data_IF_765458344430
#
_entry.id   IF_765458344430
#
_cell.length_a   1.000
_cell.length_b   1.000
_cell.length_c   1.000
_cell.angle_alpha   90.00
_cell.angle_beta   90.00
_cell.angle_gamma   90.00
#
_symmetry.space_group_name_H-M   'P 1'
#
loop_
_entity.id
_entity.type
_entity.pdbx_description
1 polymer ?
#
# COMPACT_ATOMS: atom_id res chain seq x y z
N UNK A 1 -27.30 -67.56 24.36
CA UNK A 1 -26.31 -68.43 24.22
C UNK A 1 -25.90 -68.02 22.59
N UNK A 2 -24.53 -67.34 22.46
CA UNK A 2 -22.93 -67.86 22.26
C UNK A 2 -22.77 -69.01 21.11
N UNK A 3 -22.07 -67.96 20.06
CA UNK A 3 -21.08 -68.11 19.92
C UNK A 3 -20.46 -68.98 18.04
N UNK A 4 -20.18 -68.96 17.36
CA UNK A 4 -19.08 -68.40 17.04
C UNK A 4 -18.70 -68.59 15.15
N UNK A 5 -17.83 -68.33 14.86
CA UNK A 5 -16.77 -68.09 13.58
C UNK A 5 -16.65 -69.58 12.77
N UNK A 6 -16.88 -69.22 10.96
CA UNK A 6 -15.15 -69.32 10.50
C UNK A 6 -15.70 -69.47 9.17
N UNK A 7 -14.61 -68.55 8.06
CA UNK A 7 -14.76 -68.15 6.88
C UNK A 7 -13.97 -69.07 6.12
N UNK A 8 -14.14 -68.96 4.74
CA UNK A 8 -12.63 -68.51 4.32
C UNK A 8 -13.01 -67.75 2.82
N UNK A 9 -11.80 -67.04 3.02
CA UNK A 9 -10.81 -66.55 1.55
C UNK A 9 -11.60 -66.58 0.03
N UNK A 10 -10.99 -65.57 -0.85
CA UNK A 10 -10.15 -64.70 -0.78
C UNK A 10 -9.81 -64.57 -2.36
N UNK A 11 -9.89 -63.11 -3.24
CA UNK A 11 -9.16 -62.71 -4.71
C UNK A 11 -9.73 -61.51 -5.06
N UNK A 12 -8.72 -60.40 -5.13
CA UNK A 12 -8.32 -59.41 -6.02
C UNK A 12 -9.51 -58.17 -6.65
N UNK A 13 -9.17 -57.07 -7.01
CA UNK A 13 -8.11 -56.29 -6.82
C UNK A 13 -8.25 -54.47 -6.29
N UNK A 14 -7.14 -54.11 -6.11
CA UNK A 14 -7.28 -52.42 -5.70
C UNK A 14 -7.13 -51.74 -7.27
N UNK A 15 -8.27 -50.59 -7.16
CA UNK A 15 -8.25 -49.52 -7.92
C UNK A 15 -7.68 -48.22 -6.86
N UNK A 16 -7.04 -47.67 -6.41
CA UNK A 16 -6.97 -46.28 -5.85
C UNK A 16 -6.09 -45.48 -6.74
N UNK A 17 -7.32 -43.99 -7.35
CA UNK A 17 -7.21 -42.90 -7.47
C UNK A 17 -8.29 -42.19 -7.87
N UNK A 18 -8.35 -40.64 -6.77
CA UNK A 18 -9.31 -39.58 -7.50
C UNK A 18 -9.01 -38.85 -6.94
N UNK A 19 -8.27 -38.39 -5.86
CA UNK A 19 -8.13 -37.72 -5.00
C UNK A 19 -6.89 -36.49 -5.48
N UNK A 20 -6.04 -36.93 -6.23
CA UNK A 20 -4.36 -36.59 -6.43
C UNK A 20 -4.97 -35.14 -7.59
N UNK A 21 -6.05 -34.91 -8.35
CA UNK A 21 -6.31 -34.29 -9.79
C UNK A 21 -6.64 -32.65 -9.06
N UNK A 22 -7.96 -32.80 -8.50
CA UNK A 22 -8.30 -31.59 -7.45
C UNK A 22 -7.32 -30.71 -6.73
N UNK A 23 -6.32 -31.47 -5.96
CA UNK A 23 -5.17 -30.63 -5.30
C UNK A 23 -4.53 -30.06 -6.14
N UNK A 24 -3.87 -30.66 -7.38
CA UNK A 24 -2.93 -30.05 -8.34
C UNK A 24 -3.81 -29.06 -9.03
N UNK A 25 -5.11 -28.47 -9.35
CA UNK A 25 -5.92 -27.69 -9.98
C UNK A 25 -5.87 -26.54 -9.03
N UNK A 26 -5.90 -26.59 -7.48
CA UNK A 26 -6.01 -25.56 -6.36
C UNK A 26 -4.56 -24.68 -6.11
N UNK A 27 -3.40 -26.28 -6.47
CA UNK A 27 -2.43 -25.81 -6.64
C UNK A 27 -2.02 -24.88 -7.63
N UNK A 28 -2.60 -24.97 -9.18
CA UNK A 28 -2.40 -24.21 -9.89
C UNK A 28 -2.48 -23.03 -10.12
N UNK A 29 -4.42 -22.50 -9.43
CA UNK A 29 -4.57 -21.22 -9.25
C UNK A 29 -3.57 -20.20 -8.69
N UNK A 30 -3.27 -21.38 -7.50
CA UNK A 30 -2.48 -19.98 -6.23
C UNK A 30 -0.89 -19.70 -6.86
N UNK A 31 -0.51 -20.51 -7.81
CA UNK A 31 0.57 -19.95 -8.40
C UNK A 31 0.51 -18.88 -9.55
N UNK A 32 -0.12 -18.33 -9.88
CA UNK A 32 0.20 -17.08 -9.98
C UNK A 32 -0.51 -15.29 -9.48
N UNK A 33 -0.52 -15.73 -8.17
CA UNK A 33 0.16 -14.42 -7.35
C UNK A 33 1.33 -14.51 -6.89
N UNK A 34 2.45 -14.81 -7.78
CA UNK A 34 3.83 -14.76 -7.82
C UNK A 34 4.37 -13.54 -6.70
N UNK A 35 3.98 -13.49 -5.66
CA UNK A 35 5.60 -12.31 -4.75
C UNK A 35 6.45 -12.73 -5.26
N UNK A 36 7.04 -12.10 -5.94
CA UNK A 36 7.91 -11.94 -6.81
C UNK A 36 9.04 -12.03 -5.89
N UNK A 37 9.88 -13.23 -5.18
CA UNK A 37 10.79 -12.98 -4.74
C UNK A 37 11.87 -12.56 -5.28
N UNK A 38 12.26 -10.98 -5.31
CA UNK A 38 13.61 -10.36 -5.73
C UNK A 38 14.34 -10.65 -5.08
N UNK A 39 14.95 -11.38 -6.12
CA UNK A 39 16.24 -11.89 -6.00
C UNK A 39 17.21 -11.18 -5.90
N UNK A 40 18.17 -11.77 -4.91
CA UNK A 40 19.34 -10.36 -4.21
C UNK A 40 20.38 -10.03 -5.62
N UNK A 41 20.15 -8.63 -5.86
CA UNK A 41 21.25 -8.38 -7.30
C UNK A 41 22.37 -7.79 -6.66
N UNK A 42 23.72 -8.08 -6.73
CA UNK A 42 24.88 -8.31 -6.65
C UNK A 42 25.26 -6.86 -7.14
N UNK A 43 25.59 -5.42 -6.77
CA UNK A 43 26.22 -4.23 -7.54
C UNK A 43 27.72 -4.37 -7.60
N UNK A 44 28.26 -4.52 -9.18
CA UNK A 44 29.25 -4.73 -9.74
C UNK A 44 30.37 -3.42 -9.57
N UNK A 45 29.29 -2.20 -9.45
CA UNK A 45 30.49 -1.03 -9.30
C UNK A 45 29.62 -0.08 -8.80
N UNK A 46 28.59 -0.42 -7.66
CA UNK A 46 27.59 0.95 -7.12
C UNK A 46 28.87 2.12 -6.94
N UNK A 47 28.29 3.23 -7.27
CA UNK A 47 28.11 4.77 -7.16
C UNK A 47 28.46 5.05 -5.80
N UNK A 48 28.25 3.87 -5.12
CA UNK A 48 28.22 4.51 -3.16
C UNK A 48 28.60 3.25 -2.55
N UNK A 49 30.19 3.23 -1.96
CA UNK A 49 30.19 2.10 -1.51
C UNK A 49 29.61 2.14 0.02
N UNK A 50 29.48 1.50 0.49
CA UNK A 50 29.12 1.53 2.03
C UNK A 50 27.70 2.85 2.27
N UNK A 51 26.69 2.60 1.49
CA UNK A 51 25.86 3.82 2.11
C UNK A 51 24.84 3.17 3.09
N UNK A 52 23.79 4.17 4.00
CA UNK A 52 22.52 3.82 4.62
C UNK A 52 22.20 5.33 5.15
N UNK A 53 20.41 4.97 4.56
CA UNK A 53 19.63 5.75 4.93
C UNK A 53 18.73 5.34 6.23
N UNK A 54 18.29 6.13 6.96
CA UNK A 54 17.54 5.63 8.00
C UNK A 54 16.18 6.97 8.05
N UNK A 55 15.27 6.78 7.63
CA UNK A 55 14.01 8.06 8.07
C UNK A 55 13.56 7.50 9.03
N UNK A 56 13.36 8.09 10.17
CA UNK A 56 11.89 8.00 11.53
C UNK A 56 11.06 8.81 11.15
N UNK A 57 9.87 8.27 10.78
CA UNK A 57 8.28 8.58 10.59
C UNK A 57 7.45 8.72 12.13
N UNK A 58 7.11 10.29 12.19
CA UNK A 58 6.44 10.49 13.70
C UNK A 58 4.84 11.51 13.10
N UNK A 59 4.35 10.71 12.99
CA UNK A 59 2.75 11.21 12.60
C UNK A 59 2.12 11.46 13.92
N UNK A 60 1.19 12.43 13.84
CA UNK A 60 0.29 13.32 14.67
C UNK A 60 -0.70 11.74 15.00
N UNK A 61 -1.37 11.46 14.25
CA UNK A 61 -2.16 10.25 14.28
C UNK A 61 -2.39 8.62 13.62
N UNK A 62 -1.00 8.56 13.51
CA UNK A 62 -0.68 7.10 13.06
C UNK A 62 0.56 5.94 13.96
N UNK A 63 0.36 5.18 13.69
CA UNK A 63 1.70 4.66 14.11
C UNK A 63 3.07 4.80 13.97
N UNK A 64 3.71 5.31 13.85
CA UNK A 64 5.60 5.69 13.73
C UNK A 64 6.01 4.93 13.04
N UNK A 65 6.75 5.09 12.23
CA UNK A 65 7.85 3.83 11.68
C UNK A 65 9.07 4.41 10.96
N UNK A 66 9.95 3.25 10.97
CA UNK A 66 11.53 3.40 10.39
C UNK A 66 11.60 3.26 9.23
N UNK A 67 11.92 3.82 8.05
CA UNK A 67 12.54 3.04 6.78
C UNK A 67 13.86 3.54 6.71
N UNK A 68 14.64 2.16 6.25
CA UNK A 68 16.45 2.22 6.49
C UNK A 68 16.15 1.55 4.74
N UNK A 69 16.55 2.49 4.04
CA UNK A 69 17.57 1.60 2.75
C UNK A 69 19.07 1.29 3.50
N UNK A 70 19.84 0.40 2.74
CA UNK A 70 21.30 0.05 2.72
C UNK A 70 22.11 -0.61 2.23
N UNK A 71 22.94 -0.05 1.40
CA UNK A 71 23.91 -1.54 0.65
C UNK A 71 24.93 -2.17 1.59
N UNK A 72 25.15 -3.05 1.56
CA UNK A 72 25.38 -3.65 2.63
C UNK A 72 27.32 -3.97 1.80
N UNK A 73 28.37 -5.10 2.51
CA UNK A 73 29.28 -4.58 1.76
C UNK A 73 29.74 -5.73 0.40
N UNK A 74 28.74 -6.30 0.18
CA UNK A 74 28.58 -7.52 -0.98
C UNK A 74 28.07 -6.75 -2.18
N UNK A 75 27.43 -5.38 -1.90
CA UNK A 75 26.69 -4.74 -2.85
C UNK A 75 24.90 -4.63 -3.12
N UNK A 76 24.44 -5.56 -2.13
CA UNK A 76 23.10 -5.76 -2.12
C UNK A 76 22.77 -4.62 -1.48
N UNK A 77 21.73 -4.14 -1.94
CA UNK A 77 20.39 -3.09 -1.60
C UNK A 77 19.77 -4.10 -0.87
N UNK A 78 18.95 -3.53 -0.16
CA UNK A 78 17.84 -3.84 0.84
C UNK A 78 17.65 -2.69 1.72
N UNK A 79 15.75 -2.49 1.32
CA UNK A 79 14.92 -1.77 2.39
C UNK A 79 14.19 -2.44 3.63
N UNK A 80 13.97 -1.76 4.80
CA UNK A 80 13.50 -2.21 5.84
C UNK A 80 12.54 -1.48 6.25
N UNK A 81 11.69 -2.00 6.84
CA UNK A 81 10.04 -0.80 7.06
C UNK A 81 10.11 -2.02 8.66
N UNK A 82 10.29 -0.80 9.49
CA UNK A 82 9.43 -1.04 10.96
C UNK A 82 8.20 -0.09 11.07
N UNK A 83 7.14 -0.73 11.57
CA UNK A 83 5.92 0.40 12.11
C UNK A 83 5.62 -0.08 13.11
N UNK A 84 5.73 1.05 14.24
CA UNK A 84 5.66 0.98 16.00
C UNK A 84 4.43 0.99 16.52
N UNK A 85 3.96 0.39 17.81
CA UNK A 85 3.21 0.57 18.25
C UNK A 85 3.15 1.91 19.12
N UNK A 86 2.02 2.81 19.00
CA UNK A 86 2.02 4.32 19.27
C UNK A 86 1.69 4.24 20.62
N UNK A 87 0.70 3.39 21.38
CA UNK A 87 0.29 3.43 22.88
C UNK A 87 0.76 2.13 23.69
N UNK A 88 1.78 1.75 23.28
CA UNK A 88 2.17 0.02 24.41
C UNK A 88 3.79 0.38 24.18
N UNK A 89 4.40 0.43 25.53
CA UNK A 89 5.61 0.23 25.96
C UNK A 89 6.33 -0.84 25.64
N UNK A 90 5.14 -1.85 25.88
CA UNK A 90 5.55 -3.80 25.33
C UNK A 90 5.87 -4.58 24.60
N UNK A 91 4.98 -3.71 23.30
CA UNK A 91 4.82 -4.35 22.21
C UNK A 91 5.33 -2.89 21.34
N UNK A 92 6.81 -3.46 21.09
CA UNK A 92 6.81 -1.69 20.05
C UNK A 92 6.52 -1.85 18.84
N UNK A 93 6.70 -3.27 18.39
CA UNK A 93 6.25 -2.94 16.95
C UNK A 93 4.68 -3.81 16.35
N UNK A 94 4.41 -3.19 15.45
CA UNK A 94 3.21 -3.80 14.96
C UNK A 94 3.32 -4.38 14.18
N UNK A 95 4.67 -4.40 13.13
CA UNK A 95 4.34 -5.11 12.31
C UNK A 95 6.06 -4.94 11.50
N UNK A 96 7.18 -5.49 10.59
CA UNK A 96 7.95 -5.36 10.23
C UNK A 96 8.68 -5.91 9.27
N UNK A 97 9.11 -5.44 8.49
CA UNK A 97 9.34 -6.46 6.81
C UNK A 97 10.87 -5.34 5.72
N UNK A 98 11.43 -6.36 5.45
CA UNK A 98 12.29 -6.23 4.48
C UNK A 98 12.24 -7.11 3.40
N UNK A 99 12.66 -6.61 2.15
CA UNK A 99 13.02 -6.47 0.79
C UNK A 99 14.18 -6.28 -0.16
N UNK A 100 14.64 -6.65 -1.01
CA UNK A 100 15.71 -6.37 -1.50
C UNK A 100 15.60 -5.40 -2.64
N UNK A 101 16.34 -4.37 -3.17
CA UNK A 101 16.43 -3.69 -4.16
C UNK A 101 17.37 -3.89 -5.48
N UNK A 102 16.75 -3.92 -6.43
CA UNK A 102 17.58 -3.34 -7.65
C UNK A 102 18.65 -2.50 -7.59
N UNK A 103 19.38 -2.89 -8.63
CA UNK A 103 20.38 -1.69 -8.76
C UNK A 103 19.80 -0.45 -9.49
N UNK A 104 19.02 -0.26 -10.39
CA UNK A 104 17.86 0.54 -10.61
C UNK A 104 17.38 1.19 -9.84
N UNK A 105 16.70 0.41 -8.37
CA UNK A 105 15.61 1.07 -7.45
C UNK A 105 17.07 1.70 -6.99
N UNK A 106 18.49 1.46 -6.48
CA UNK A 106 18.73 1.98 -5.70
C UNK A 106 19.54 2.79 -5.97
N UNK A 107 19.88 3.29 -7.57
CA UNK A 107 20.21 4.35 -7.89
C UNK A 107 19.31 5.63 -8.31
N UNK A 108 18.23 5.42 -8.29
CA UNK A 108 16.89 6.05 -8.18
C UNK A 108 16.98 6.91 -7.05
N UNK A 109 16.98 6.21 -6.08
CA UNK A 109 16.81 6.35 -4.81
C UNK A 109 17.68 7.06 -4.68
N UNK A 110 18.97 7.15 -4.35
CA UNK A 110 20.09 7.90 -4.23
C UNK A 110 19.97 9.29 -4.93
N UNK A 111 20.04 8.64 -7.02
CA UNK A 111 19.40 10.32 -7.38
C UNK A 111 18.75 11.42 -6.91
N UNK A 112 17.70 10.83 -6.41
CA UNK A 112 16.92 11.88 -5.66
C UNK A 112 16.87 12.09 -4.92
N UNK A 113 17.51 11.26 -3.61
CA UNK A 113 18.27 12.12 -2.43
C UNK A 113 19.30 13.15 -2.38
N UNK A 114 20.18 12.90 -4.07
CA UNK A 114 21.89 13.76 -4.11
C UNK A 114 20.91 15.27 -5.03
N UNK A 115 19.59 15.25 -5.61
CA UNK A 115 18.76 16.12 -6.36
C UNK A 115 18.41 17.45 -5.33
N UNK A 116 17.90 16.77 -4.03
CA UNK A 116 17.32 16.99 -3.05
C UNK A 116 18.32 17.91 -2.42
N UNK A 117 19.86 17.41 -2.63
CA UNK A 117 20.98 18.05 -2.12
C UNK A 117 21.44 17.85 -0.26
N UNK A 118 20.39 16.26 -0.22
CA UNK A 118 20.12 15.89 1.46
C UNK A 118 21.15 16.54 2.02
N UNK A 119 22.58 16.41 2.21
CA UNK A 119 23.75 16.26 2.38
C UNK A 119 24.03 18.27 2.92
N UNK A 120 23.88 18.57 1.82
CA UNK A 120 23.86 20.22 2.78
C UNK A 120 22.71 20.88 3.07
N UNK A 121 21.63 19.84 3.15
CA UNK A 121 20.37 20.53 4.02
C UNK A 121 20.80 20.69 5.36
N UNK A 122 20.41 22.02 5.87
CA UNK A 122 20.13 22.61 7.34
C UNK A 122 18.91 22.46 8.00
N UNK A 123 18.92 21.78 9.43
CA UNK A 123 17.57 21.75 10.17
C UNK A 123 16.45 23.06 9.70
N UNK A 124 15.45 23.05 9.32
CA UNK A 124 14.70 23.88 9.14
C UNK A 124 13.68 23.48 10.43
N UNK A 125 13.42 24.58 11.06
CA UNK A 125 12.75 24.97 12.44
C UNK A 125 10.98 25.35 11.66
N UNK A 126 10.41 23.85 11.85
CA UNK A 126 9.02 23.61 11.66
C UNK A 126 8.38 23.19 13.04
N UNK A 127 7.45 23.60 13.65
CA UNK A 127 6.34 23.42 14.68
C UNK A 127 5.48 23.55 14.14
N UNK A 128 4.59 22.61 13.87
CA UNK A 128 2.86 22.67 14.19
C UNK A 128 1.96 21.81 15.40
N UNK A 129 0.79 21.55 15.40
CA UNK A 129 -0.22 20.45 16.44
C UNK A 129 -0.43 19.57 15.67
N UNK A 130 -0.44 19.85 14.35
CA UNK A 130 -1.08 18.41 13.58
C UNK A 130 -0.30 18.02 12.47
N UNK A 131 0.50 17.10 12.53
CA UNK A 131 1.20 17.09 10.83
C UNK A 131 1.76 15.58 11.53
N UNK A 132 3.38 15.82 10.53
CA UNK A 132 4.76 14.77 11.03
C UNK A 132 5.65 15.20 11.01
N UNK A 133 6.53 14.55 12.17
CA UNK A 133 7.83 15.14 12.15
C UNK A 133 8.35 13.58 11.40
N UNK A 134 9.69 14.35 10.56
CA UNK A 134 10.62 13.38 9.79
C UNK A 134 11.85 13.57 10.12
N UNK A 135 12.36 12.33 10.68
CA UNK A 135 14.12 12.38 10.81
C UNK A 135 14.89 11.62 10.32
N UNK A 136 16.36 11.93 9.51
CA UNK A 136 16.51 11.42 8.18
C UNK A 136 17.78 11.38 8.88
N UNK A 137 18.33 10.17 8.64
CA UNK A 137 19.89 10.22 8.88
C UNK A 137 20.19 9.40 8.03
N UNK A 138 21.47 9.23 7.26
CA UNK A 138 22.21 9.74 6.47
C UNK A 138 23.82 9.26 6.77
N UNK A 139 24.31 7.82 6.08
CA UNK A 139 25.79 7.48 5.86
C UNK A 139 25.99 7.71 5.08
N UNK A 140 27.31 8.36 4.56
CA UNK A 140 28.01 7.68 3.32
C UNK A 140 29.50 7.90 3.28
N UNK A 141 30.29 6.51 3.43
CA UNK A 141 31.63 6.46 3.52
C UNK A 141 31.60 6.62 5.01
N UNK A 142 32.55 7.82 5.19
CA UNK A 142 32.85 8.22 6.64
C UNK A 142 32.11 9.57 7.25
N UNK A 143 31.45 9.91 6.41
CA UNK A 143 30.34 10.90 6.40
C UNK A 143 29.29 10.72 7.62
N UNK A 144 28.44 11.36 8.47
CA UNK A 144 27.27 11.65 9.14
C UNK A 144 26.29 12.71 8.82
N UNK A 145 25.03 12.74 8.11
CA UNK A 145 24.88 13.88 8.35
C UNK A 145 23.45 13.47 9.26
N UNK A 146 22.58 14.68 9.54
CA UNK A 146 20.91 13.82 10.02
C UNK A 146 20.66 15.17 9.36
N UNK A 147 19.14 15.42 9.15
CA UNK A 147 18.23 16.67 8.62
C UNK A 147 17.05 15.98 9.59
N UNK A 148 16.16 16.91 9.70
CA UNK A 148 14.87 17.07 10.49
C UNK A 148 13.87 17.91 9.56
N UNK A 149 12.53 17.78 9.33
CA UNK A 149 11.89 18.76 9.25
C UNK A 149 10.24 18.46 9.14
N UNK A 150 9.31 19.32 9.12
CA UNK A 150 7.72 18.73 9.97
C UNK A 150 7.41 19.48 8.75
N UNK A 151 5.98 18.28 7.92
CA UNK A 151 4.87 18.20 7.37
C UNK A 151 5.27 19.21 6.24
N UNK A 152 6.82 18.81 5.52
CA UNK A 152 6.76 19.39 4.41
C UNK A 152 5.80 19.62 3.50
N UNK A 153 4.93 21.00 2.54
CA UNK A 153 4.52 21.05 1.50
C UNK A 153 5.60 21.60 0.06
N UNK A 154 5.31 20.49 -0.39
CA UNK A 154 5.76 20.80 -2.19
C UNK A 154 6.25 21.58 -2.26
N UNK A 155 4.77 23.06 -2.20
CA UNK A 155 5.52 24.25 -2.94
C UNK A 155 6.26 25.40 -1.97
N UNK A 156 6.40 24.63 -0.34
CA UNK A 156 7.22 25.86 0.66
C UNK A 156 8.92 25.31 0.50
N UNK A 157 8.57 23.69 0.43
CA UNK A 157 9.82 23.29 0.83
C UNK A 157 9.75 21.92 -0.35
N UNK A 158 10.21 22.42 -1.10
CA UNK A 158 10.32 21.34 -2.26
C UNK A 158 11.82 20.12 -1.89
N UNK A 159 13.06 20.52 -1.50
CA UNK A 159 13.73 19.70 -1.19
C UNK A 159 13.42 18.62 -0.20
N UNK A 160 12.81 19.19 0.82
CA UNK A 160 12.16 18.14 2.09
C UNK A 160 11.17 16.96 1.47
N UNK A 161 10.39 17.91 0.42
CA UNK A 161 9.59 16.65 0.07
C UNK A 161 10.00 15.89 -0.52
N UNK A 162 10.99 16.41 -1.52
CA UNK A 162 11.75 15.31 -2.63
C UNK A 162 12.33 14.33 -1.77
N UNK A 163 12.48 14.46 -0.39
CA UNK A 163 13.00 13.53 0.29
C UNK A 163 12.35 12.45 0.64
N UNK A 164 10.96 12.82 0.65
CA UNK A 164 9.97 11.76 1.27
C UNK A 164 9.15 11.24 0.22
N UNK A 165 9.22 12.07 -1.17
CA UNK A 165 8.75 11.40 -2.35
C UNK A 165 10.09 10.14 -2.84
N UNK A 166 11.80 10.61 -2.42
CA UNK A 166 12.54 9.39 -2.81
C UNK A 166 11.94 8.19 -1.75
N UNK A 167 11.94 8.43 -0.58
CA UNK A 167 11.09 7.22 0.35
C UNK A 167 10.26 6.14 0.59
N UNK A 168 9.02 6.87 -0.03
CA UNK A 168 8.04 6.69 0.03
C UNK A 168 8.04 5.80 -0.85
N UNK A 169 8.66 6.72 -2.06
CA UNK A 169 8.82 6.17 -3.61
C UNK A 169 8.81 4.73 -3.81
N UNK A 170 10.64 4.42 -2.79
CA UNK A 170 10.82 3.07 -3.06
C UNK A 170 10.46 1.90 -2.31
N UNK A 171 9.92 2.50 -1.01
CA UNK A 171 9.04 1.64 -0.09
C UNK A 171 7.95 1.24 -0.45
N UNK A 172 7.29 1.91 -1.89
CA UNK A 172 5.86 1.71 -2.12
C UNK A 172 5.84 0.84 -2.78
N UNK A 173 6.91 0.43 -3.77
CA UNK A 173 7.24 -0.56 -4.84
C UNK A 173 7.84 -1.60 -4.18
N UNK A 174 8.37 -1.88 -2.87
CA UNK A 174 8.74 -2.68 -2.45
C UNK A 174 8.25 -3.41 -1.53
N UNK A 175 7.20 -3.05 -1.19
CA UNK A 175 6.74 -3.74 -0.10
C UNK A 175 5.12 -3.81 -0.32
N UNK A 176 4.63 -5.12 -0.92
CA UNK A 176 3.29 -5.03 -1.46
C UNK A 176 2.06 -5.97 -1.08
N UNK A 177 2.33 -6.23 0.41
CA UNK A 177 1.29 -6.85 1.20
C UNK A 177 0.15 -5.55 1.23
N UNK A 178 -1.11 -6.00 1.55
CA UNK A 178 -2.21 -5.49 2.29
C UNK A 178 -1.73 -4.12 3.17
N UNK A 179 -1.55 -4.75 4.05
CA UNK A 179 -1.21 -4.24 5.40
C UNK A 179 -0.29 -3.07 5.23
N UNK A 180 0.71 -3.14 4.66
CA UNK A 180 1.80 -2.52 4.02
C UNK A 180 1.53 -1.29 3.26
N UNK A 181 0.87 -1.62 2.24
CA UNK A 181 0.43 -0.45 1.34
C UNK A 181 -0.94 0.69 1.81
N UNK A 182 -1.75 -0.02 2.29
CA UNK A 182 -2.39 0.80 3.44
C UNK A 182 -1.87 1.69 4.94
N UNK A 183 -0.69 1.23 4.64
CA UNK A 183 -0.21 2.05 5.92
C UNK A 183 0.81 2.74 5.43
N UNK A 184 0.91 3.00 4.08
CA UNK A 184 1.62 4.04 3.41
C UNK A 184 0.82 4.94 2.82
N UNK A 185 -0.34 4.85 2.15
CA UNK A 185 -1.40 5.32 1.55
C UNK A 185 -2.07 6.49 2.85
N UNK A 186 -1.86 6.26 3.77
CA UNK A 186 -2.02 6.18 5.27
C UNK A 186 -1.18 7.72 5.98
N UNK A 187 -0.13 7.21 5.75
CA UNK A 187 1.35 8.14 5.65
C UNK A 187 1.51 9.09 4.66
N UNK A 188 1.04 8.70 2.87
CA UNK A 188 1.27 10.03 2.10
C UNK A 188 0.16 11.20 2.26
N UNK A 189 -1.09 10.71 3.54
CA UNK A 189 -1.73 11.72 3.20
C UNK A 189 -0.75 13.33 4.73
N UNK A 190 0.19 12.38 4.92
CA UNK A 190 0.89 13.98 5.62
C UNK A 190 1.91 15.03 5.10
N UNK A 191 1.84 14.52 3.73
CA UNK A 191 2.46 15.03 2.65
C UNK A 191 1.72 15.34 1.35
N UNK A 192 1.93 16.33 0.53
CA UNK A 192 1.65 17.29 -0.52
C UNK A 192 1.98 15.85 -1.71
N UNK A 193 1.00 14.75 -1.82
CA UNK A 193 1.54 13.56 -2.73
C UNK A 193 -0.02 13.87 -3.91
N UNK A 194 -1.07 14.89 -3.44
CA UNK A 194 -2.40 15.19 -4.65
C UNK A 194 -3.18 14.31 -4.13
N UNK A 195 -4.00 13.74 -5.04
CA UNK A 195 -5.31 13.37 -4.97
C UNK A 195 -5.51 12.17 -4.40
N UNK A 196 -6.06 11.64 -2.72
CA UNK A 196 -6.10 9.94 -2.82
C UNK A 196 -6.59 9.35 -3.64
N UNK A 197 -6.64 9.73 -4.59
CA UNK A 197 -7.24 8.53 -5.58
C UNK A 197 -6.75 8.44 -6.89
N UNK A 198 -6.67 6.73 -7.25
CA UNK A 198 -6.47 6.48 -8.35
C UNK A 198 -6.84 5.31 -9.60
N UNK A 199 -6.97 5.13 -10.23
CA UNK A 199 -7.50 4.00 -11.50
C UNK A 199 -6.50 3.01 -11.06
N UNK A 200 -6.70 1.71 -10.76
CA UNK A 200 -5.75 0.08 -10.37
C UNK A 200 -5.86 -0.69 -11.57
N UNK A 201 -7.08 -0.61 -12.10
CA UNK A 201 -7.16 -1.63 -13.03
C UNK A 201 -8.04 -0.72 -14.29
N UNK A 202 -7.81 -1.19 -15.92
CA UNK A 202 -9.09 -0.38 -16.64
C UNK A 202 -9.50 -1.50 -17.75
N UNK A 203 -9.12 -2.65 -16.50
CA UNK A 203 -9.74 -4.02 -17.13
C UNK A 203 -10.13 -4.95 -16.34
N UNK A 204 -10.73 -5.02 -15.36
CA UNK A 204 -12.28 -4.24 -15.10
C UNK A 204 -11.62 -3.04 -14.62
N UNK A 205 -12.57 -2.25 -14.77
CA UNK A 205 -12.64 -0.71 -14.24
C UNK A 205 -12.32 -0.35 -12.64
N UNK A 206 -11.28 -0.50 -11.79
CA UNK A 206 -10.93 -0.16 -10.52
C UNK A 206 -10.80 0.86 -10.22
N UNK A 207 -11.17 1.18 -9.25
CA UNK A 207 -10.46 2.87 -8.88
C UNK A 207 -10.34 2.19 -7.18
N UNK A 208 -9.23 3.24 -6.75
CA UNK A 208 -8.57 2.85 -5.43
C UNK A 208 -9.04 4.70 -4.66
N UNK A 209 -9.35 4.72 -3.89
CA UNK A 209 -9.89 6.31 -3.20
C UNK A 209 -9.81 5.75 -1.60
N UNK A 210 -8.70 6.42 -0.71
CA UNK A 210 -8.03 6.21 0.58
C UNK A 210 -7.82 7.11 1.24
N UNK A 211 -7.62 7.39 2.40
CA UNK A 211 -7.39 8.62 3.29
C UNK A 211 -8.46 9.32 3.69
N UNK A 212 -8.04 10.57 3.41
CA UNK A 212 -9.33 11.95 4.00
C UNK A 212 -9.76 12.50 2.72
N UNK A 213 -10.45 12.82 2.32
CA UNK A 213 -11.05 13.72 1.11
C UNK A 213 -11.40 15.46 2.10
N UNK A 214 -10.84 16.34 1.84
CA UNK A 214 -10.78 17.81 2.29
C UNK A 214 -11.12 18.77 1.37
N UNK A 215 -11.53 19.82 1.55
CA UNK A 215 -12.03 20.77 0.13
C UNK A 215 -11.10 21.00 -0.40
N UNK A 216 -9.99 20.86 -0.20
CA UNK A 216 -8.43 21.48 -0.68
C UNK A 216 -8.60 20.35 -2.15
N UNK A 217 -8.85 19.47 -2.13
CA UNK A 217 -8.86 18.35 -2.90
C UNK A 217 -10.66 18.60 -4.18
N UNK A 218 -11.45 19.15 -3.84
CA UNK A 218 -12.50 19.09 -4.37
C UNK A 218 -12.08 19.16 -5.99
N UNK A 219 -11.21 20.26 -6.55
CA UNK A 219 -11.36 20.58 -7.89
C UNK A 219 -10.80 19.22 -8.60
N UNK A 220 -9.63 18.34 -8.07
CA UNK A 220 -9.10 17.41 -8.44
C UNK A 220 -10.17 15.59 -8.36
N UNK A 221 -10.61 15.80 -7.57
CA UNK A 221 -11.42 14.71 -6.99
C UNK A 221 -12.78 14.83 -8.05
N UNK A 222 -13.27 15.78 -8.10
CA UNK A 222 -14.44 16.67 -9.41
C UNK A 222 -13.63 16.15 -10.60
N UNK A 223 -12.85 16.12 -11.20
CA UNK A 223 -12.06 15.88 -12.42
C UNK A 223 -11.83 14.44 -12.56
N UNK A 224 -11.53 14.27 -11.75
CA UNK A 224 -11.07 12.50 -11.68
C UNK A 224 -12.59 11.40 -11.26
N UNK A 225 -13.51 12.22 -10.53
CA UNK A 225 -14.97 10.67 -10.93
C UNK A 225 -15.50 11.41 -11.87
N UNK A 226 -15.58 12.47 -12.94
CA UNK A 226 -15.89 12.88 -13.84
C UNK A 226 -15.32 12.23 -14.90
N UNK A 227 -14.14 11.67 -14.80
CA UNK A 227 -13.30 10.89 -16.24
C UNK A 227 -13.69 9.60 -15.70
N UNK A 228 -14.73 8.61 -14.73
CA UNK A 228 -15.43 7.64 -14.46
C UNK A 228 -15.70 7.32 -15.94
N UNK A 229 -15.81 6.26 -16.89
CA UNK A 229 -16.55 5.57 -18.32
C UNK A 229 -18.16 5.74 -17.30
N UNK A 230 -19.30 5.81 -18.08
CA UNK A 230 -20.61 5.88 -17.48
C UNK A 230 -21.28 4.18 -18.00
N UNK A 231 -20.52 3.92 -18.65
CA UNK A 231 -21.71 2.12 -19.29
C UNK A 231 -20.51 1.33 -18.96
N UNK A 232 -19.42 1.38 -18.29
CA UNK A 232 -18.93 -0.09 -18.25
C UNK A 232 -18.98 -0.26 -16.28
N UNK A 233 -19.23 -1.43 -15.93
CA UNK A 233 -18.82 -1.96 -14.42
C UNK A 233 -17.76 -1.35 -14.02
N UNK A 234 -17.66 -0.78 -12.80
CA UNK A 234 -16.86 0.07 -12.10
C UNK A 234 -16.47 -0.71 -10.72
N UNK A 235 -15.37 -1.25 -10.03
CA UNK A 235 -15.06 -1.47 -8.78
C UNK A 235 -14.24 -0.22 -8.16
N UNK A 236 -15.17 0.40 -6.83
CA UNK A 236 -14.87 1.94 -6.34
C UNK A 236 -14.02 1.03 -4.98
N UNK A 237 -12.84 0.88 -4.86
CA UNK A 237 -12.16 0.29 -3.19
C UNK A 237 -11.91 1.41 -2.54
N UNK A 238 -12.64 1.42 -1.37
CA UNK A 238 -12.45 2.50 -0.68
C UNK A 238 -12.38 1.78 0.75
N UNK A 239 -11.32 0.39 1.17
CA UNK A 239 -11.65 -0.46 2.24
C UNK A 239 -10.14 0.91 3.50
N UNK A 240 -9.42 1.63 2.83
CA UNK A 240 -8.65 2.48 3.51
C UNK A 240 -8.90 3.77 3.41
N UNK A 241 -10.31 4.07 3.04
CA UNK A 241 -11.14 5.42 3.07
C UNK A 241 -11.76 5.74 4.52
N UNK A 242 -11.00 7.33 5.00
CA UNK A 242 -11.29 7.75 6.35
C UNK A 242 -12.17 8.54 6.10
N UNK A 243 -12.33 9.10 5.58
CA UNK A 243 -14.04 9.43 4.87
C UNK A 243 -13.77 10.99 4.43
N UNK A 244 -14.62 11.69 4.34
CA UNK A 244 -15.38 12.98 3.66
C UNK A 244 -15.98 13.93 3.68
N UNK A 245 -16.03 15.04 3.86
CA UNK A 245 -17.26 16.22 4.10
C UNK A 245 -18.53 15.94 3.08
N UNK A 246 -19.32 16.09 3.86
CA UNK A 246 -21.15 16.39 2.92
C UNK A 246 -21.11 16.67 1.86
N UNK A 247 -20.15 17.75 1.48
CA UNK A 247 -19.71 18.57 0.16
C UNK A 247 -19.67 18.09 -0.70
N UNK A 248 -18.88 16.73 -1.08
CA UNK A 248 -18.39 15.81 -2.14
C UNK A 248 -20.11 14.97 -2.09
N UNK A 249 -21.10 15.13 -1.00
CA UNK A 249 -22.15 14.10 -1.62
C UNK A 249 -22.68 14.20 -3.04
N UNK A 250 -23.01 15.34 -3.35
CA UNK A 250 -23.25 15.68 -4.79
C UNK A 250 -22.76 15.16 -5.78
N UNK A 251 -21.21 14.85 -5.75
CA UNK A 251 -20.90 14.86 -6.98
C UNK A 251 -20.31 12.58 -7.01
N UNK A 252 -21.15 12.25 -5.88
CA UNK A 252 -20.90 10.53 -5.95
C UNK A 252 -22.40 10.35 -6.11
N UNK A 253 -23.44 11.24 -6.10
CA UNK A 253 -24.67 11.18 -6.38
C UNK A 253 -24.62 11.51 -7.92
N UNK A 254 -24.09 12.16 -8.59
CA UNK A 254 -23.88 12.38 -10.15
C UNK A 254 -23.26 10.95 -10.96
N UNK A 255 -22.18 10.51 -9.89
CA UNK A 255 -22.14 9.23 -10.35
C UNK A 255 -22.84 7.76 -10.44
N UNK A 256 -23.17 7.93 -9.16
CA UNK A 256 -24.92 6.80 -9.19
C UNK A 256 -25.67 7.19 -10.27
N UNK A 257 -26.23 8.45 -10.77
CA UNK A 257 -27.27 8.96 -11.65
C UNK A 257 -26.76 8.33 -12.90
N UNK A 258 -25.46 8.51 -13.49
CA UNK A 258 -24.40 8.35 -14.94
C UNK A 258 -24.14 6.75 -14.98
N UNK A 259 -23.58 6.31 -13.87
CA UNK A 259 -23.30 4.89 -13.88
C UNK A 259 -23.97 3.73 -13.33
N UNK A 260 -25.07 2.95 -13.40
CA UNK A 260 -25.65 2.05 -12.34
C UNK A 260 -24.87 1.05 -12.01
N UNK A 261 -23.94 0.54 -12.93
CA UNK A 261 -22.81 -0.16 -12.55
C UNK A 261 -21.60 -0.09 -11.85
N UNK A 262 -21.86 0.68 -10.40
CA UNK A 262 -21.09 0.62 -9.45
C UNK A 262 -21.12 -0.37 -8.35
N UNK A 263 -19.71 -1.19 -8.42
CA UNK A 263 -20.01 -1.64 -6.59
C UNK A 263 -18.51 -1.06 -5.95
N UNK A 264 -19.26 -1.24 -4.96
CA UNK A 264 -18.01 -0.28 -3.67
C UNK A 264 -17.97 -1.42 -2.31
N UNK A 265 -16.70 -1.72 -2.41
CA UNK A 265 -15.93 -2.05 -1.16
C UNK A 265 -15.58 -0.81 -0.04
N UNK A 266 -15.98 -0.71 0.59
CA UNK A 266 -16.46 0.15 1.74
C UNK A 266 -15.38 -0.19 3.16
N UNK A 267 -14.69 0.69 3.53
CA UNK A 267 -14.41 0.96 4.92
C UNK A 267 -15.77 1.11 6.08
N UNK A 268 -15.26 0.26 7.12
CA UNK A 268 -16.58 0.89 7.84
C UNK A 268 -17.27 2.51 7.99
N UNK A 269 -16.35 3.39 7.72
CA UNK A 269 -17.08 4.70 7.73
C UNK A 269 -17.19 4.70 6.50
N UNK A 270 -16.44 4.67 5.18
CA UNK A 270 -17.14 4.75 4.41
C UNK A 270 -18.55 4.35 3.70
N UNK A 271 -18.88 2.99 4.42
CA UNK A 271 -20.41 2.66 4.25
C UNK A 271 -21.22 3.40 4.66
N UNK A 272 -21.08 4.10 5.87
CA UNK A 272 -22.12 4.48 6.11
C UNK A 272 -22.18 5.64 5.03
N UNK A 273 -21.26 6.66 5.06
CA UNK A 273 -21.26 7.65 4.39
C UNK A 273 -22.22 7.51 2.98
N UNK A 274 -21.49 6.48 2.10
CA UNK A 274 -21.99 5.82 1.13
C UNK A 274 -23.59 5.26 1.21
N UNK A 275 -24.19 5.11 2.17
CA UNK A 275 -25.51 4.90 2.37
C UNK A 275 -26.19 5.93 2.59
N UNK A 276 -26.03 7.33 3.19
CA UNK A 276 -26.18 8.94 3.38
C UNK A 276 -26.51 9.59 1.85
N UNK A 277 -25.67 9.07 1.25
CA UNK A 277 -25.30 9.19 -0.71
C UNK A 277 -26.45 8.78 -1.12
N UNK A 278 -27.12 7.55 -0.97
CA UNK A 278 -28.25 6.99 -0.93
C UNK A 278 -27.66 6.15 -2.08
N UNK A 279 -26.58 4.80 -1.88
CA UNK A 279 -25.57 3.78 -2.36
C UNK A 279 -26.63 2.43 -1.76
N UNK A 280 -27.39 1.25 -2.42
CA UNK A 280 -28.40 0.82 -2.01
C UNK A 280 -27.14 -0.16 -1.23
N UNK A 281 -27.56 -1.03 -0.29
CA UNK A 281 -26.64 -2.32 0.40
C UNK A 281 -25.85 -3.76 -0.73
N UNK A 282 -27.13 -3.57 -2.10
CA UNK A 282 -26.44 -4.45 -3.09
C UNK A 282 -25.47 -4.04 -3.51
N UNK A 283 -25.20 -2.68 -3.84
CA UNK A 283 -23.97 -2.21 -4.22
C UNK A 283 -22.86 -2.09 -3.58
N UNK A 284 -22.92 -3.00 -2.28
CA UNK A 284 -21.69 -2.48 -0.81
C UNK A 284 -21.24 -4.39 -1.28
N UNK A 285 -19.74 -4.49 -1.25
CA UNK A 285 -19.64 -5.38 -1.67
C UNK A 285 -18.63 -5.89 0.40
N UNK A 286 -18.29 -7.06 0.42
CA UNK A 286 -17.46 -7.37 1.63
C UNK A 286 -16.48 -7.69 1.72
N UNK A 287 -16.36 -8.06 0.17
CA UNK A 287 -14.63 -8.31 -0.44
C UNK A 287 -14.63 -8.40 -1.37
N UNK A 288 -13.14 -8.24 -2.05
CA UNK A 288 -12.78 -7.74 -3.17
C UNK A 288 -13.03 -9.35 -4.58
N UNK A 289 -13.01 -10.32 -4.22
CA UNK A 289 -13.76 -11.58 -4.35
C UNK A 289 -15.18 -11.36 -5.17
N UNK A 290 -15.91 -11.00 -3.98
CA UNK A 290 -17.35 -10.56 -4.18
C UNK A 290 -17.62 -9.49 -5.05
N UNK A 291 -16.96 -8.53 -5.30
CA UNK A 291 -17.30 -7.08 -5.99
C UNK A 291 -16.86 -7.79 -7.48
N UNK A 292 -15.55 -7.99 -7.53
CA UNK A 292 -16.04 -8.23 -8.83
C UNK A 292 -16.39 -9.33 -9.67
N UNK A 293 -17.23 -10.37 -8.67
CA UNK A 293 -17.74 -11.56 -9.39
C UNK A 293 -19.30 -10.89 -10.11
N UNK A 294 -19.68 -10.12 -8.57
CA UNK A 294 -21.00 -9.13 -8.86
C UNK A 294 -20.74 -8.48 -10.40
N UNK A 295 -19.83 -7.84 -10.50
CA UNK A 295 -19.07 -6.94 -12.14
C UNK A 295 -19.70 -7.73 -13.09
N UNK A 296 -19.45 -9.08 -12.98
CA UNK A 296 -19.38 -10.33 -14.11
C UNK A 296 -20.91 -9.81 -14.65
N UNK A 297 -21.93 -10.01 -13.73
CA UNK A 297 -22.87 -10.39 -13.90
C UNK A 297 -23.63 -8.91 -14.49
N UNK A 298 -22.71 -7.38 -15.16
CA UNK A 298 -23.55 -6.49 -15.39
C UNK A 298 -23.35 -6.30 -17.08
#
# INVERSE_FOLDING_TARGET
>A
MKYQLLLPLLLGTASCSTKSEKVAKAASATSQQKAQVQQAEHFTNPPFRCFRYQGKFYPSFLSPATISVRINRQGIGRIHLTVYNRTDTLQPVVFADSAFLSEQQMRRFYGALDSAAVLTMTRVPQTGTDGITVINQIAQDKAHHTVNFWSPRKANYPREHRVVEAVLGVARHSFTTVQQQEYFERLEQYFDFGLPCRVTSTDPYEVRIYGYLSSNEEAALTRFVQAFPSDVPILVDMTNFEGMGTMFYPLFRSLLMRNHHVMWLPSVEAAKQLEEIGVAKSHLATSREEARKALQHW
#
